data_IF_199734618531
#
_entry.id   IF_199734618531
#
_cell.length_a   1.000
_cell.length_b   1.000
_cell.length_c   1.000
_cell.angle_alpha   90.00
_cell.angle_beta   90.00
_cell.angle_gamma   90.00
#
_symmetry.space_group_name_H-M   'P 1'
#
loop_
_entity.id
_entity.type
_entity.pdbx_description
1 polymer ?
#
# COMPACT_ATOMS: atom_id res chain seq x y z
N UNK A 1 7.05 30.25 61.19
CA UNK A 1 7.72 30.51 59.42
C UNK A 1 6.66 29.04 58.70
N UNK A 2 5.84 28.53 59.32
CA UNK A 2 5.48 27.44 58.55
C UNK A 2 4.06 27.48 57.71
N UNK A 3 3.16 28.55 57.82
CA UNK A 3 1.88 28.52 57.18
C UNK A 3 1.46 29.20 55.49
N UNK A 4 3.18 29.40 54.52
CA UNK A 4 2.78 30.23 53.70
C UNK A 4 3.28 28.99 52.32
N UNK A 5 3.51 27.84 52.85
CA UNK A 5 3.98 26.85 51.78
C UNK A 5 3.18 25.94 51.86
N UNK A 6 1.94 26.00 52.60
CA UNK A 6 0.44 25.11 52.51
C UNK A 6 -0.39 25.63 50.98
N UNK A 7 -0.61 26.98 51.11
CA UNK A 7 -1.47 27.74 49.98
C UNK A 7 -0.79 27.31 48.53
N UNK A 8 0.97 27.08 48.48
CA UNK A 8 1.07 27.51 46.65
C UNK A 8 0.88 26.08 46.64
N UNK A 9 0.27 24.97 47.48
CA UNK A 9 0.31 23.64 46.65
C UNK A 9 -0.85 23.27 46.29
N UNK A 10 -1.94 24.48 46.81
CA UNK A 10 -3.81 23.94 46.11
C UNK A 10 -4.14 24.67 44.82
N UNK A 11 -2.85 25.60 44.15
CA UNK A 11 -2.87 26.05 43.01
C UNK A 11 -2.29 25.27 42.14
N UNK A 12 -1.28 24.48 41.92
CA UNK A 12 -0.98 23.35 41.28
C UNK A 12 -1.66 22.61 40.90
N UNK A 13 -3.06 22.00 41.48
CA UNK A 13 -3.81 20.83 41.69
C UNK A 13 -5.39 21.37 40.82
N UNK A 14 -5.50 22.85 41.00
CA UNK A 14 -6.56 23.21 40.39
C UNK A 14 -6.52 23.29 38.14
N UNK A 15 -5.21 23.63 38.40
CA UNK A 15 -4.54 23.50 37.01
C UNK A 15 -4.94 22.42 35.94
N UNK A 16 -4.46 21.19 36.42
CA UNK A 16 -4.34 19.72 35.94
C UNK A 16 -6.05 19.49 35.40
N UNK A 17 -7.12 19.61 36.19
CA UNK A 17 -8.16 19.26 35.78
C UNK A 17 -8.73 19.89 34.58
N UNK A 18 -8.49 21.44 34.12
CA UNK A 18 -8.87 21.34 33.20
C UNK A 18 -8.52 21.38 31.89
N UNK A 19 -7.42 20.74 31.59
CA UNK A 19 -6.76 20.62 30.12
C UNK A 19 -6.86 19.06 29.90
N UNK A 20 -7.75 18.02 30.86
CA UNK A 20 -8.28 16.51 30.37
C UNK A 20 -9.24 16.88 30.37
N UNK A 21 -10.33 17.86 30.35
CA UNK A 21 -11.66 17.92 29.45
C UNK A 21 -11.21 18.43 28.17
N UNK A 22 -10.12 19.20 27.86
CA UNK A 22 -10.01 20.07 26.76
C UNK A 22 -9.83 19.10 25.43
N UNK A 23 -9.05 17.77 25.53
CA UNK A 23 -8.39 17.23 25.21
C UNK A 23 -9.30 16.06 24.32
N UNK A 24 -10.33 16.10 24.94
CA UNK A 24 -11.74 14.73 25.31
C UNK A 24 -12.52 15.51 23.61
N UNK A 25 -13.12 16.84 24.13
CA UNK A 25 -13.35 17.81 23.06
C UNK A 25 -12.79 17.64 21.81
N UNK A 26 -11.68 17.85 21.61
CA UNK A 26 -10.78 17.83 19.99
C UNK A 26 -10.69 16.67 20.08
N UNK A 27 -10.30 15.74 20.01
CA UNK A 27 -10.38 13.51 20.03
C UNK A 27 -11.94 13.85 19.60
N UNK A 28 -12.86 13.84 20.08
CA UNK A 28 -14.41 13.47 19.62
C UNK A 28 -14.62 14.26 18.09
N UNK A 29 -14.43 15.43 18.36
CA UNK A 29 -14.48 16.50 16.96
C UNK A 29 -13.98 15.81 15.72
N UNK A 30 -12.72 15.16 15.73
CA UNK A 30 -11.99 14.76 14.84
C UNK A 30 -12.35 13.43 14.52
N UNK A 31 -13.10 12.54 15.45
CA UNK A 31 -13.57 11.35 15.59
C UNK A 31 -14.90 11.55 14.87
N UNK A 32 -15.50 12.62 14.58
CA UNK A 32 -16.65 12.78 13.94
C UNK A 32 -16.56 13.22 12.57
N UNK A 33 -15.67 13.96 12.30
CA UNK A 33 -14.86 14.62 11.05
C UNK A 33 -14.32 12.77 10.05
N UNK A 34 -13.82 12.06 10.68
CA UNK A 34 -13.17 10.73 10.09
C UNK A 34 -14.18 10.25 10.32
N UNK A 35 -14.92 9.89 11.08
CA UNK A 35 -16.49 8.80 10.85
C UNK A 35 -17.12 9.96 9.56
N UNK A 36 -17.75 11.03 9.14
CA UNK A 36 -18.47 11.76 8.21
C UNK A 36 -17.91 11.61 6.92
N UNK A 37 -16.12 11.77 6.92
CA UNK A 37 -15.65 11.46 5.70
C UNK A 37 -15.47 10.43 5.26
N UNK A 38 -15.70 9.03 5.94
CA UNK A 38 -15.23 7.80 6.36
C UNK A 38 -16.70 7.62 5.51
N UNK A 39 -17.76 7.43 5.82
CA UNK A 39 -18.94 7.31 5.66
C UNK A 39 -19.45 8.21 3.87
N UNK A 40 -18.70 9.37 3.34
CA UNK A 40 -18.53 9.70 2.26
C UNK A 40 -17.96 9.07 1.18
N UNK A 41 -16.80 8.58 2.04
CA UNK A 41 -15.60 7.46 0.74
C UNK A 41 -16.86 5.74 0.80
N UNK A 42 -17.10 5.71 1.95
CA UNK A 42 -18.02 3.72 1.45
C UNK A 42 -19.29 4.87 0.24
N UNK A 43 -20.07 5.93 -0.26
CA UNK A 43 -20.74 6.27 -1.02
C UNK A 43 -20.86 5.70 -2.06
N UNK A 44 -19.34 5.77 -3.09
CA UNK A 44 -19.44 5.39 -3.93
C UNK A 44 -18.99 3.56 -4.61
N UNK A 45 -18.83 2.59 -2.99
CA UNK A 45 -18.66 1.57 -2.63
C UNK A 45 -20.39 0.70 -3.10
N UNK A 46 -20.93 1.31 -2.22
CA UNK A 46 -22.32 1.43 -2.07
C UNK A 46 -23.23 1.53 -2.94
N UNK A 47 -23.02 2.58 -3.94
CA UNK A 47 -23.48 3.04 -4.84
C UNK A 47 -23.13 1.88 -6.41
N UNK A 48 -22.05 1.10 -6.03
CA UNK A 48 -21.52 0.46 -7.06
C UNK A 48 -22.01 -1.29 -6.75
N UNK A 49 -22.38 -1.53 -5.52
CA UNK A 49 -22.98 -2.59 -5.05
C UNK A 49 -24.48 -2.80 -5.07
N UNK A 50 -24.95 -1.71 -5.59
CA UNK A 50 -26.53 -1.42 -5.27
C UNK A 50 -26.66 -1.38 -7.21
N UNK A 51 -26.02 -1.09 -7.90
CA UNK A 51 -26.37 -1.15 -9.36
C UNK A 51 -25.80 -1.99 -9.83
N UNK A 52 -25.02 -3.04 -9.37
CA UNK A 52 -24.57 -4.71 -9.48
C UNK A 52 -25.72 -5.51 -9.49
N UNK A 53 -26.43 -4.73 -8.31
CA UNK A 53 -28.15 -5.71 -8.48
C UNK A 53 -28.98 -5.15 -9.05
N UNK A 54 -29.10 -4.15 -9.66
CA UNK A 54 -30.23 -2.95 -10.26
C UNK A 54 -30.18 -4.36 -11.26
N UNK A 55 -32.38 -4.19 -11.84
CA UNK A 55 -32.76 -4.07 -12.90
C UNK A 55 -32.04 -3.83 -14.51
N UNK A 56 -31.23 -4.16 -15.70
CA UNK A 56 -31.18 -2.80 -16.50
C UNK A 56 -32.05 -2.01 -16.64
N UNK A 57 -33.68 -2.27 -16.81
CA UNK A 57 -34.60 -1.17 -16.65
C UNK A 57 -34.39 0.01 -15.75
N UNK A 58 -33.99 -0.45 -14.73
CA UNK A 58 -34.25 0.81 -13.62
C UNK A 58 -32.60 1.62 -13.94
N UNK A 59 -31.67 1.19 -14.32
CA UNK A 59 -30.10 1.76 -14.63
C UNK A 59 -30.52 3.50 -15.33
N UNK A 60 -31.34 3.46 -16.82
CA UNK A 60 -31.89 3.90 -17.32
C UNK A 60 -32.80 5.47 -16.60
N UNK A 61 -33.49 5.13 -15.65
CA UNK A 61 -34.86 5.90 -14.87
C UNK A 61 -34.18 7.06 -14.91
N UNK A 62 -34.62 8.44 -14.87
CA UNK A 62 -34.46 9.40 -14.27
C UNK A 62 -35.55 10.27 -13.56
N UNK A 63 -35.03 10.48 -12.44
CA UNK A 63 -33.94 10.93 -11.59
C UNK A 63 -32.96 9.30 -11.22
N UNK A 64 -31.83 9.50 -11.53
CA UNK A 64 -30.81 7.99 -10.76
C UNK A 64 -31.26 7.74 -9.32
N UNK A 65 -31.84 6.39 -9.18
CA UNK A 65 -32.20 6.31 -7.68
C UNK A 65 -31.13 5.49 -7.36
N UNK A 66 -30.85 5.84 -5.41
CA UNK A 66 -29.78 5.57 -4.82
C UNK A 66 -30.32 4.06 -3.91
N UNK A 67 -30.96 3.50 -4.08
CA UNK A 67 -31.59 2.37 -3.95
C UNK A 67 -32.81 0.98 -5.21
N UNK A 68 -32.33 -0.03 -5.11
CA UNK A 68 -32.51 -0.66 -5.69
C UNK A 68 -34.04 -1.73 -4.90
N UNK A 69 -35.13 -1.13 -5.92
CA UNK A 69 -36.63 -2.13 -5.42
C UNK A 69 -36.91 -3.83 -5.91
N UNK A 70 -35.99 -4.26 -6.82
CA UNK A 70 -36.06 -5.18 -7.36
C UNK A 70 -34.65 -5.63 -7.60
N UNK A 71 -33.84 -5.96 -6.40
CA UNK A 71 -32.70 -6.81 -6.28
C UNK A 71 -32.78 -7.78 -7.79
N UNK A 72 -31.68 -7.87 -8.64
CA UNK A 72 -31.45 -9.08 -9.26
C UNK A 72 -30.22 -9.75 -9.66
N UNK A 73 -29.88 -10.88 -10.44
CA UNK A 73 -28.61 -11.44 -9.98
C UNK A 73 -28.24 -11.58 -11.59
N UNK A 74 -29.51 -11.23 -12.56
CA UNK A 74 -29.27 -11.23 -13.98
C UNK A 74 -28.29 -10.76 -14.68
N UNK A 75 -27.95 -9.18 -13.98
CA UNK A 75 -26.64 -8.74 -14.95
C UNK A 75 -25.48 -9.43 -14.42
N UNK A 76 -25.47 -10.18 -13.57
CA UNK A 76 -23.73 -11.21 -13.55
C UNK A 76 -23.97 -12.53 -14.25
N UNK A 77 -25.57 -13.12 -14.43
CA UNK A 77 -25.75 -14.29 -15.45
C UNK A 77 -25.63 -13.41 -16.92
N UNK A 78 -25.99 -12.52 -17.59
CA UNK A 78 -25.97 -11.83 -18.61
C UNK A 78 -24.35 -11.81 -18.78
N UNK A 79 -22.93 -11.20 -17.93
CA UNK A 79 -22.09 -10.93 -18.03
C UNK A 79 -21.47 -12.44 -18.39
N UNK A 80 -21.66 -13.24 -17.52
CA UNK A 80 -20.75 -14.37 -17.71
C UNK A 80 -21.37 -15.52 -18.77
N UNK A 81 -22.33 -15.30 -19.25
CA UNK A 81 -22.95 -15.55 -20.53
C UNK A 81 -22.41 -14.74 -21.83
N UNK A 82 -22.19 -13.55 -21.82
CA UNK A 82 -21.13 -12.60 -23.10
C UNK A 82 -19.83 -12.95 -22.73
N UNK A 83 -19.18 -13.01 -21.31
CA UNK A 83 -17.99 -13.88 -21.16
C UNK A 83 -17.50 -15.07 -21.96
N UNK A 84 -18.76 -16.20 -21.99
CA UNK A 84 -18.59 -17.38 -22.51
C UNK A 84 -18.62 -17.33 -24.11
N UNK A 85 -19.31 -16.32 -24.88
CA UNK A 85 -19.29 -16.03 -26.42
C UNK A 85 -18.03 -15.29 -26.78
N UNK A 86 -17.46 -14.73 -25.90
CA UNK A 86 -15.69 -14.03 -26.20
C UNK A 86 -14.98 -15.71 -26.66
N UNK A 87 -14.20 -14.88 -28.05
CA UNK A 87 -13.06 -15.80 -28.35
C UNK A 87 -12.42 -16.15 -27.80
N UNK A 88 -11.87 -15.37 -26.35
CA UNK A 88 -11.15 -15.30 -25.06
C UNK A 88 -11.56 -16.22 -23.78
N UNK A 89 -11.18 -17.12 -23.24
CA UNK A 89 -12.32 -17.38 -22.54
C UNK A 89 -12.11 -16.71 -20.84
N UNK A 90 -12.67 -15.93 -20.04
CA UNK A 90 -12.94 -15.20 -18.87
C UNK A 90 -11.66 -15.86 -17.60
N UNK A 91 -11.44 -17.18 -17.91
CA UNK A 91 -10.77 -18.12 -17.02
C UNK A 91 -9.03 -17.37 -17.71
N UNK A 92 -8.75 -17.23 -18.51
CA UNK A 92 -7.71 -16.78 -19.44
C UNK A 92 -6.94 -15.25 -18.47
N UNK A 93 -7.81 -14.39 -19.18
CA UNK A 93 -7.78 -13.24 -18.28
C UNK A 93 -7.26 -13.13 -16.67
N UNK A 94 -8.45 -13.64 -16.06
CA UNK A 94 -7.90 -14.24 -14.66
C UNK A 94 -6.42 -14.80 -14.26
N UNK A 95 -6.51 -16.02 -14.97
CA UNK A 95 -5.16 -16.66 -15.01
C UNK A 95 -3.70 -16.09 -15.28
N UNK A 96 -4.04 -15.07 -16.51
CA UNK A 96 -2.56 -14.03 -16.26
C UNK A 96 -2.48 -12.58 -15.55
N UNK A 97 -3.97 -12.35 -15.01
CA UNK A 97 -3.37 -11.32 -14.20
C UNK A 97 -3.16 -12.48 -12.59
N UNK A 98 -3.29 -13.19 -12.47
CA UNK A 98 -2.74 -13.85 -11.28
C UNK A 98 -1.18 -14.21 -11.63
N UNK A 99 -0.60 -14.45 -12.45
CA UNK A 99 0.22 -15.26 -12.99
C UNK A 99 1.64 -14.32 -12.55
N UNK A 100 0.76 -12.85 -13.48
CA UNK A 100 1.68 -11.51 -13.45
C UNK A 100 1.85 -10.94 -11.91
N UNK A 101 0.50 -10.89 -11.20
CA UNK A 101 0.38 -10.35 -9.85
C UNK A 101 1.44 -11.41 -8.69
N UNK A 102 1.41 -12.15 -8.79
CA UNK A 102 2.46 -13.45 -7.97
C UNK A 102 3.53 -13.57 -8.52
N UNK A 103 3.77 -13.65 -9.80
CA UNK A 103 5.33 -13.39 -10.01
C UNK A 103 6.13 -11.73 -9.99
N UNK A 104 5.67 -10.96 -10.24
CA UNK A 104 5.85 -9.62 -9.47
C UNK A 104 6.05 -9.54 -8.08
N UNK A 105 4.56 -9.82 -7.32
CA UNK A 105 4.59 -9.91 -5.76
C UNK A 105 6.37 -10.90 -5.32
N UNK A 106 6.70 -11.73 -5.93
CA UNK A 106 7.80 -12.73 -5.26
C UNK A 106 8.89 -12.39 -5.65
N UNK A 107 9.14 -12.32 -7.33
CA UNK A 107 10.32 -11.61 -7.31
C UNK A 107 10.66 -10.27 -6.91
N UNK A 108 9.72 -9.38 -7.12
CA UNK A 108 9.94 -7.43 -5.99
C UNK A 108 10.52 -8.13 -4.98
N UNK A 109 9.61 -8.75 -4.26
CA UNK A 109 10.03 -8.97 -2.80
C UNK A 109 10.98 -9.50 -2.36
N UNK A 110 11.70 -10.16 -3.11
CA UNK A 110 12.78 -11.10 -3.40
C UNK A 110 14.25 -10.34 -3.53
N UNK A 111 13.93 -9.69 -4.67
CA UNK A 111 15.15 -8.83 -4.91
C UNK A 111 15.42 -7.43 -4.38
N UNK A 112 13.87 -6.78 -3.67
CA UNK A 112 14.20 -5.28 -2.80
C UNK A 112 14.26 -6.27 -1.64
N UNK A 113 13.97 -7.35 -0.99
CA UNK A 113 14.64 -7.85 0.30
C UNK A 113 16.34 -7.91 0.26
N UNK A 114 16.83 -8.53 -0.60
CA UNK A 114 18.37 -8.45 -0.79
C UNK A 114 18.96 -7.67 -0.97
N UNK A 115 18.56 -6.40 -1.90
CA UNK A 115 19.40 -5.15 -2.52
C UNK A 115 18.98 -4.33 -0.60
N UNK A 116 17.73 -4.20 -0.41
CA UNK A 116 17.39 -3.74 0.90
C UNK A 116 18.40 -4.31 1.85
N UNK A 117 18.62 -4.81 2.69
CA UNK A 117 19.64 -5.84 3.54
C UNK A 117 20.80 -5.43 3.39
N UNK A 118 21.71 -5.65 2.22
CA UNK A 118 23.06 -4.56 2.07
C UNK A 118 22.66 -3.46 1.58
N UNK A 119 21.72 -2.39 2.05
CA UNK A 119 22.03 -1.14 1.78
C UNK A 119 21.60 -0.70 3.17
N UNK A 120 20.75 -1.72 3.88
CA UNK A 120 20.59 -1.08 5.44
C UNK A 120 22.13 -1.33 6.23
N UNK A 121 22.30 -2.58 6.11
CA UNK A 121 23.23 -3.46 6.89
C UNK A 121 24.95 -3.68 6.38
N UNK A 122 24.98 -3.69 5.02
CA UNK A 122 26.48 -3.50 4.93
C UNK A 122 27.31 -2.21 4.54
N UNK A 123 28.41 -2.26 5.38
CA UNK A 123 28.68 -0.57 5.08
C UNK A 123 30.05 -0.77 3.89
N UNK A 124 29.52 0.03 2.55
CA UNK A 124 30.15 0.10 1.45
C UNK A 124 30.17 1.17 0.84
N UNK A 125 31.34 1.63 0.06
CA UNK A 125 31.58 2.87 -0.76
C UNK A 125 30.51 3.13 -1.63
N UNK A 126 30.28 4.19 -1.72
CA UNK A 126 28.99 4.30 -2.58
C UNK A 126 27.28 4.48 -1.96
N UNK A 127 26.98 3.55 -1.15
CA UNK A 127 25.89 3.23 -0.06
C UNK A 127 25.12 4.77 -0.27
N UNK A 128 25.79 6.09 0.38
CA UNK A 128 25.05 7.14 -0.07
C UNK A 128 24.43 7.67 -1.09
N UNK A 129 25.06 7.68 -2.07
CA UNK A 129 24.76 7.64 -3.52
C UNK A 129 23.71 7.00 -3.61
N UNK A 130 23.34 5.62 -3.79
CA UNK A 130 22.33 5.09 -4.16
C UNK A 130 21.22 5.14 -3.36
N UNK A 131 21.00 5.54 -1.92
CA UNK A 131 20.40 5.76 -1.34
C UNK A 131 19.79 6.98 -1.91
N UNK A 132 20.28 7.95 -2.18
CA UNK A 132 19.59 9.63 -2.53
C UNK A 132 19.32 9.09 -3.82
N UNK A 133 19.44 8.53 -4.53
CA UNK A 133 19.29 8.17 -6.26
C UNK A 133 17.71 7.52 -5.56
N UNK A 134 17.94 6.51 -5.15
CA UNK A 134 16.33 5.60 -4.37
C UNK A 134 15.25 7.27 -4.62
N UNK A 135 15.77 7.57 -3.11
CA UNK A 135 14.69 8.62 -2.84
C UNK A 135 14.57 9.73 -3.67
N UNK A 136 15.52 9.80 -4.46
CA UNK A 136 15.07 10.82 -5.88
C UNK A 136 14.03 10.27 -6.39
N UNK A 137 14.44 8.75 -6.89
CA UNK A 137 13.74 8.05 -7.68
C UNK A 137 11.67 7.64 -7.19
N UNK A 138 11.89 7.85 -5.93
CA UNK A 138 10.36 7.93 -5.43
C UNK A 138 9.84 9.27 -5.60
N UNK A 139 10.51 10.38 -5.89
CA UNK A 139 9.87 11.82 -6.48
C UNK A 139 9.51 11.98 -7.80
N UNK A 140 9.86 11.00 -8.64
CA UNK A 140 9.36 10.51 -9.85
C UNK A 140 7.66 10.33 -9.82
N UNK A 141 7.16 11.09 -10.66
CA UNK A 141 5.67 10.17 -10.52
C UNK A 141 5.59 9.29 -12.45
N UNK A 142 4.92 8.35 -12.13
CA UNK A 142 5.13 7.36 -12.84
C UNK A 142 4.84 7.51 -14.13
N UNK A 143 3.71 8.24 -13.92
CA UNK A 143 3.06 8.91 -15.34
C UNK A 143 3.89 9.36 -16.42
N UNK A 144 5.64 10.18 -16.24
CA UNK A 144 6.14 10.88 -17.28
C UNK A 144 7.21 9.45 -17.88
N UNK A 145 7.28 8.78 -16.38
CA UNK A 145 8.03 7.68 -16.89
C UNK A 145 7.62 6.37 -18.10
N UNK A 146 6.49 6.28 -18.18
CA UNK A 146 5.79 5.06 -18.92
C UNK A 146 5.94 5.82 -20.30
N UNK A 147 6.24 6.55 -20.97
CA UNK A 147 6.57 6.73 -22.36
C UNK A 147 7.53 6.04 -22.61
N UNK A 148 8.91 6.50 -21.73
CA UNK A 148 10.28 6.45 -21.89
C UNK A 148 10.24 4.57 -21.71
N UNK A 149 9.43 4.33 -20.77
CA UNK A 149 9.54 2.65 -20.61
C UNK A 149 9.10 2.28 -22.06
N UNK A 150 8.17 2.57 -21.96
CA UNK A 150 7.25 2.02 -23.51
C UNK A 150 8.37 1.77 -24.50
N UNK A 151 9.47 2.84 -24.67
CA UNK A 151 10.20 2.77 -25.95
C UNK A 151 11.29 1.91 -25.98
N UNK A 152 12.03 1.66 -24.56
CA UNK A 152 12.94 0.45 -23.80
C UNK A 152 12.26 -0.59 -24.48
N UNK A 153 10.83 -0.99 -23.97
CA UNK A 153 10.27 -2.24 -24.49
C UNK A 153 10.19 -2.50 -25.70
N UNK A 154 9.90 -1.59 -26.30
CA UNK A 154 9.89 -1.70 -27.73
C UNK A 154 10.88 -2.27 -28.17
N UNK A 155 11.90 -1.09 -28.16
CA UNK A 155 13.06 -1.59 -28.14
C UNK A 155 14.03 -3.43 -28.07
N UNK A 156 13.41 -3.60 -26.34
CA UNK A 156 13.71 -5.04 -26.63
C UNK A 156 12.69 -6.18 -26.93
N UNK A 157 11.83 -5.73 -27.70
CA UNK A 157 11.07 -6.91 -28.26
C UNK A 157 9.61 -7.59 -27.55
N UNK A 158 9.62 -6.88 -25.96
CA UNK A 158 9.06 -7.66 -25.04
C UNK A 158 7.22 -6.86 -24.91
N UNK A 159 7.14 -5.79 -25.46
CA UNK A 159 5.95 -5.04 -25.51
C UNK A 159 4.59 -6.47 -25.16
N UNK A 160 4.03 -7.50 -26.65
CA UNK A 160 2.95 -8.09 -26.34
C UNK A 160 3.35 -9.42 -25.45
N UNK A 161 4.04 -9.41 -23.95
CA UNK A 161 4.79 -10.82 -23.73
C UNK A 161 4.48 -9.63 -22.04
N UNK A 162 4.28 -11.02 -21.14
CA UNK A 162 3.80 -10.81 -19.72
C UNK A 162 4.85 -10.20 -19.08
N UNK A 163 5.95 -10.06 -19.92
CA UNK A 163 7.79 -9.28 -19.50
C UNK A 163 7.41 -7.79 -19.42
N UNK A 164 6.31 -7.47 -19.82
CA UNK A 164 6.57 -6.01 -20.20
C UNK A 164 5.76 -5.76 -19.07
N UNK A 165 4.85 -6.19 -18.12
CA UNK A 165 3.97 -5.92 -16.96
C UNK A 165 5.26 -6.54 -16.19
N UNK A 166 6.16 -7.40 -16.10
CA UNK A 166 6.61 -7.88 -14.74
C UNK A 166 8.19 -7.05 -14.73
N UNK A 167 8.74 -7.00 -15.95
CA UNK A 167 10.09 -5.90 -15.28
C UNK A 167 9.82 -4.46 -14.79
N UNK A 168 9.06 -3.74 -15.40
CA UNK A 168 8.72 -2.58 -14.78
C UNK A 168 8.36 -2.58 -13.34
N UNK A 169 7.51 -3.32 -13.23
CA UNK A 169 6.75 -3.53 -11.39
C UNK A 169 7.92 -4.02 -10.80
N UNK A 170 8.65 -5.10 -11.01
CA UNK A 170 9.70 -5.65 -9.72
C UNK A 170 10.97 -4.45 -9.59
N UNK A 171 10.88 -3.93 -10.41
CA UNK A 171 12.24 -2.30 -10.29
C UNK A 171 11.71 -1.22 -9.38
N UNK A 172 10.44 -1.39 -8.65
CA UNK A 172 9.72 -0.23 -7.97
C UNK A 172 10.71 0.00 -6.75
N UNK A 173 10.96 1.26 -6.88
CA UNK A 173 12.17 2.18 -5.67
C UNK A 173 11.35 2.31 -4.68
N UNK A 174 9.66 2.24 -4.31
CA UNK A 174 8.87 2.04 -3.59
C UNK A 174 8.89 0.64 -2.20
N UNK A 175 8.91 -0.02 -2.81
CA UNK A 175 9.54 -1.35 -2.45
C UNK A 175 10.28 -1.89 -2.19
N UNK A 176 11.31 -1.39 -2.66
CA UNK A 176 13.14 -1.17 -2.28
C UNK A 176 13.03 -0.17 -0.65
N UNK A 177 12.39 0.60 -0.85
CA UNK A 177 12.68 2.01 0.24
C UNK A 177 12.04 1.30 1.37
N UNK A 178 10.63 1.01 1.45
CA UNK A 178 10.04 0.50 2.58
C UNK A 178 10.49 -0.86 3.06
N UNK A 179 11.17 -2.08 2.12
CA UNK A 179 11.68 -2.93 2.93
C UNK A 179 13.37 -2.61 3.71
N UNK A 180 13.91 -1.46 3.08
CA UNK A 180 15.09 -0.87 3.36
C UNK A 180 15.27 -0.27 5.11
N UNK A 181 13.90 0.56 4.88
CA UNK A 181 13.61 0.92 6.38
C UNK A 181 13.03 0.24 7.50
N UNK A 182 12.75 -0.84 6.93
CA UNK A 182 12.11 -1.81 7.98
C UNK A 182 13.11 -2.35 8.49
N UNK A 183 14.31 -3.03 7.17
CA UNK A 183 15.05 -3.63 7.82
C UNK A 183 16.51 -3.19 8.26
N UNK A 184 16.18 -1.85 8.55
CA UNK A 184 17.23 -0.63 9.54
C UNK A 184 16.77 -0.58 11.01
N UNK A 185 15.13 -1.06 11.05
CA UNK A 185 14.87 -1.27 12.76
C UNK A 185 15.53 -2.73 13.33
N UNK A 186 16.05 -3.29 12.57
CA UNK A 186 16.31 -4.90 13.69
C UNK A 186 18.06 -4.01 14.23
N UNK A 187 17.78 -4.63 15.32
CA UNK A 187 19.03 -4.40 16.33
C UNK A 187 20.53 -5.09 15.33
N UNK A 188 21.54 -4.32 15.16
CA UNK A 188 23.06 -4.79 14.88
C UNK A 188 23.47 -5.80 15.21
N UNK A 189 23.31 -5.82 16.55
CA UNK A 189 23.86 -6.78 17.91
C UNK A 189 23.01 -8.50 17.13
N UNK A 190 21.89 -8.32 16.94
CA UNK A 190 21.09 -9.33 16.44
C UNK A 190 22.30 -10.33 15.20
N UNK A 191 22.45 -9.40 14.25
CA UNK A 191 23.19 -9.52 13.06
C UNK A 191 24.88 -9.83 13.56
N UNK A 192 25.40 -8.99 14.36
CA UNK A 192 26.31 -9.41 15.07
C UNK A 192 26.53 -10.82 15.74
N UNK A 193 25.59 -11.23 16.51
CA UNK A 193 25.90 -12.26 17.16
C UNK A 193 25.36 -13.88 16.10
N UNK A 194 24.89 -13.43 15.57
CA UNK A 194 24.49 -14.82 14.09
C UNK A 194 25.61 -14.92 13.66
N UNK A 195 26.60 -13.76 13.16
CA UNK A 195 27.96 -13.84 12.17
C UNK A 195 29.12 -14.50 13.38
N UNK A 196 29.02 -14.76 14.58
CA UNK A 196 29.77 -14.84 15.88
C UNK A 196 29.00 -16.34 15.78
N UNK A 197 28.15 -16.93 15.64
CA UNK A 197 27.74 -18.11 14.84
C UNK A 197 27.80 -19.25 13.93
N UNK A 198 28.69 -18.12 13.11
CA UNK A 198 29.43 -18.37 11.76
C UNK A 198 28.66 -18.58 10.82
N UNK A 199 27.09 -17.91 10.87
CA UNK A 199 26.18 -17.72 9.59
C UNK A 199 26.70 -16.75 8.95
N UNK A 200 26.40 -17.25 7.73
CA UNK A 200 27.04 -16.06 6.21
C UNK A 200 25.54 -15.29 6.08
N UNK A 201 26.35 -14.77 5.47
CA UNK A 201 25.55 -13.00 4.99
C UNK A 201 24.03 -13.65 4.21
N UNK A 202 24.21 -14.22 3.50
CA UNK A 202 22.52 -15.20 2.76
C UNK A 202 22.09 -15.31 4.31
N UNK A 203 22.46 -16.65 5.34
CA UNK A 203 21.60 -17.12 6.16
C UNK A 203 21.51 -16.05 6.71
N UNK A 204 21.72 -15.09 7.43
CA UNK A 204 21.37 -14.13 7.95
C UNK A 204 20.50 -13.13 7.39
N UNK A 205 20.21 -13.18 6.00
CA UNK A 205 19.44 -12.20 5.38
C UNK A 205 18.00 -13.21 4.82
N UNK A 206 18.09 -14.84 5.19
CA UNK A 206 17.08 -15.34 4.76
C UNK A 206 16.04 -15.57 6.23
N UNK A 207 17.28 -16.04 7.04
CA UNK A 207 16.89 -16.38 8.68
C UNK A 207 16.11 -15.31 9.61
N UNK A 208 17.28 -14.51 9.73
CA UNK A 208 17.01 -13.26 10.46
C UNK A 208 16.12 -11.54 10.35
N UNK A 209 16.24 -11.67 9.36
CA UNK A 209 15.73 -10.42 8.49
C UNK A 209 14.59 -10.68 7.72
#
# INVERSE_FOLDING_TARGET
MKVGESMKNTDKLKGTSRQAGRKYGGTVAVFVLLFITGLFMLLPIYLTVVMSLKPVEELFVFPPQLYTLRPTLDNFRDMFDVLKSNRVPFSRYVFNSLFVTVTVTVLQSFFASMAAFVLAKCKFPGSKLINSVIVVALLYQSNVIYIMQYMVMSEMGIIDTPLALIFPAVASPMGLFLMRQSISQIPDSMIEAAKADGAGLFRICWQIV
#
